data_IF_598833041928
#
_entry.id   IF_598833041928
#
_cell.length_a   1.000
_cell.length_b   1.000
_cell.length_c   1.000
_cell.angle_alpha   90.00
_cell.angle_beta   90.00
_cell.angle_gamma   90.00
#
_symmetry.space_group_name_H-M   'P 1'
#
loop_
_entity.id
_entity.type
_entity.pdbx_description
1 polymer ?
#
# COMPACT_ATOMS: atom_id res chain seq x y z
N UNK A 1 47.79 38.44 -2.47
CA UNK A 1 48.36 37.62 -4.07
C UNK A 1 49.10 38.83 -4.68
N UNK A 2 50.59 39.32 -4.43
CA UNK A 2 51.29 39.98 -4.90
C UNK A 2 52.58 39.11 -6.04
N UNK A 3 52.79 37.92 -5.70
CA UNK A 3 53.63 36.84 -6.66
C UNK A 3 53.02 36.66 -7.91
N UNK A 4 51.78 36.56 -7.93
CA UNK A 4 51.02 35.72 -9.13
C UNK A 4 50.02 36.73 -9.39
N UNK A 5 49.75 38.24 -9.88
CA UNK A 5 48.32 38.78 -9.89
C UNK A 5 47.58 37.94 -10.52
N UNK A 6 46.50 36.96 -10.43
CA UNK A 6 45.16 36.92 -11.12
C UNK A 6 45.18 35.11 -11.29
N UNK A 7 46.47 34.89 -10.76
CA UNK A 7 46.86 33.71 -11.05
C UNK A 7 46.39 32.38 -9.89
N UNK A 8 46.16 32.78 -8.91
CA UNK A 8 46.15 31.72 -7.95
C UNK A 8 44.90 32.21 -7.09
N UNK A 9 44.37 31.27 -6.32
CA UNK A 9 43.13 31.30 -5.68
C UNK A 9 42.81 30.72 -4.58
N UNK A 10 42.50 30.56 -3.91
CA UNK A 10 42.10 29.95 -3.07
C UNK A 10 40.81 28.92 -2.65
N UNK A 11 41.01 27.80 -2.54
CA UNK A 11 40.45 26.85 -3.13
C UNK A 11 39.69 26.33 -2.13
N UNK A 12 39.28 26.93 -0.72
CA UNK A 12 38.03 27.25 -0.32
C UNK A 12 37.12 28.62 -1.06
N UNK A 13 37.70 29.29 -1.64
CA UNK A 13 36.82 30.52 -2.41
C UNK A 13 36.14 29.25 -3.38
N UNK A 14 36.52 28.67 -3.93
CA UNK A 14 35.84 28.20 -5.54
C UNK A 14 34.66 26.86 -5.67
N UNK A 15 34.58 26.77 -3.65
CA UNK A 15 33.71 25.34 -3.24
C UNK A 15 32.42 26.49 -3.00
N UNK A 16 31.19 25.95 -2.99
CA UNK A 16 29.95 26.27 -2.32
C UNK A 16 29.77 25.01 -1.04
N UNK A 17 29.79 25.62 0.01
CA UNK A 17 29.13 24.60 0.87
C UNK A 17 28.15 25.03 2.36
N UNK A 18 27.42 24.90 2.96
CA UNK A 18 26.51 25.24 4.20
C UNK A 18 27.20 25.69 5.32
N UNK A 19 27.36 26.68 5.67
CA UNK A 19 28.11 27.48 7.50
C UNK A 19 28.03 26.05 7.92
N UNK A 20 27.57 25.14 8.40
CA UNK A 20 27.42 24.29 9.23
C UNK A 20 28.48 23.05 8.83
N UNK A 21 29.17 23.16 8.01
CA UNK A 21 30.10 22.38 7.28
C UNK A 21 31.29 23.15 7.17
N UNK A 22 31.95 24.60 7.52
CA UNK A 22 32.86 25.12 7.36
C UNK A 22 33.90 24.80 8.06
N UNK A 23 33.81 24.39 8.87
CA UNK A 23 35.48 24.09 9.65
C UNK A 23 35.50 22.72 9.15
N UNK A 24 35.09 21.52 8.74
CA UNK A 24 35.51 20.65 7.98
C UNK A 24 35.80 21.08 6.40
N UNK A 25 35.17 21.92 5.84
CA UNK A 25 35.64 22.72 4.57
C UNK A 25 37.38 23.23 4.94
N UNK A 26 37.48 23.93 5.80
CA UNK A 26 38.35 24.82 6.38
C UNK A 26 39.61 24.32 6.10
N UNK A 27 39.25 22.79 7.12
CA UNK A 27 40.13 21.20 7.10
C UNK A 27 41.03 21.15 5.66
N UNK A 28 39.95 20.49 4.91
CA UNK A 28 40.20 20.18 3.62
C UNK A 28 41.07 20.83 2.81
N UNK A 29 40.39 21.91 2.37
CA UNK A 29 40.50 23.08 0.96
C UNK A 29 41.30 24.33 2.24
N UNK A 30 41.28 24.56 2.85
CA UNK A 30 41.89 25.79 3.94
C UNK A 30 43.41 25.98 3.58
N UNK A 31 44.49 25.28 3.37
CA UNK A 31 45.25 25.12 3.48
C UNK A 31 46.42 24.75 1.89
N UNK A 32 45.12 24.63 0.87
CA UNK A 32 45.69 24.44 -0.49
C UNK A 32 45.39 25.72 -1.59
N UNK A 33 46.14 26.27 -2.11
CA UNK A 33 45.73 27.62 -3.66
C UNK A 33 45.83 26.12 -4.80
N UNK A 34 44.84 27.42 -5.32
CA UNK A 34 44.88 26.79 -6.77
C UNK A 34 45.55 27.47 -7.87
N UNK A 35 45.99 26.79 -8.65
CA UNK A 35 47.44 27.98 -9.48
C UNK A 35 47.13 27.79 -11.17
N UNK A 36 46.96 28.32 -11.52
CA UNK A 36 46.57 28.65 -13.23
C UNK A 36 47.55 27.34 -14.06
N UNK A 37 49.03 27.87 -14.01
CA UNK A 37 50.10 27.33 -14.49
C UNK A 37 50.89 26.59 -13.61
N UNK A 38 51.95 26.08 -13.81
CA UNK A 38 53.34 25.02 -13.07
C UNK A 38 54.26 26.27 -12.75
N UNK A 39 54.28 27.06 -13.55
CA UNK A 39 55.12 28.10 -12.65
C UNK A 39 54.89 28.87 -11.65
N UNK A 40 53.57 29.20 -11.76
CA UNK A 40 52.65 30.00 -10.94
C UNK A 40 52.47 29.45 -9.54
N UNK A 41 52.35 27.81 -9.71
CA UNK A 41 52.34 27.31 -8.40
C UNK A 41 54.01 27.11 -7.89
N UNK A 42 54.97 26.41 -9.07
CA UNK A 42 56.29 26.85 -7.93
C UNK A 42 56.41 27.64 -6.77
N UNK A 43 56.07 28.94 -7.64
CA UNK A 43 56.71 30.10 -7.60
C UNK A 43 56.13 30.50 -5.81
N UNK A 44 54.77 29.90 -5.43
CA UNK A 44 53.73 30.36 -4.39
C UNK A 44 53.92 29.23 -3.64
N UNK A 45 54.39 27.83 -4.20
CA UNK A 45 54.57 26.54 -3.31
C UNK A 45 56.57 27.12 -2.15
N UNK A 46 57.06 27.47 -2.85
CA UNK A 46 58.48 27.64 -2.63
C UNK A 46 58.95 29.22 -2.09
N UNK A 47 57.98 30.13 -2.03
CA UNK A 47 58.12 31.44 -1.61
C UNK A 47 58.00 31.42 0.07
N UNK A 48 59.65 31.85 0.48
CA UNK A 48 59.44 32.02 1.93
C UNK A 48 58.55 33.46 2.73
N UNK A 49 57.69 34.21 1.54
CA UNK A 49 57.12 35.17 2.03
C UNK A 49 55.68 34.69 2.37
N UNK A 50 54.95 33.39 2.25
CA UNK A 50 53.84 32.64 1.59
C UNK A 50 54.11 31.66 3.23
N UNK A 51 55.24 31.09 3.03
CA UNK A 51 55.03 30.21 4.53
C UNK A 51 55.46 29.03 4.14
N UNK A 52 55.35 28.37 2.61
CA UNK A 52 55.25 27.12 2.34
C UNK A 52 53.86 26.70 2.33
N UNK A 53 52.58 26.98 0.71
CA UNK A 53 51.88 26.30 1.04
C UNK A 53 51.03 25.45 0.18
N UNK A 54 50.49 24.35 0.11
CA UNK A 54 50.83 23.38 -0.94
C UNK A 54 49.48 24.18 -1.57
N UNK A 55 49.94 23.54 -3.59
CA UNK A 55 49.55 24.28 -4.65
C UNK A 55 48.92 23.10 -5.46
N UNK A 56 48.12 23.39 -6.51
CA UNK A 56 47.55 22.17 -6.92
C UNK A 56 47.21 23.47 -8.56
N UNK A 57 47.35 22.95 -9.82
CA UNK A 57 47.54 23.71 -10.99
C UNK A 57 46.19 22.90 -11.62
N UNK A 58 46.14 24.17 -12.75
CA UNK A 58 44.17 23.50 -13.10
C UNK A 58 44.78 22.18 -14.23
N UNK A 59 45.80 21.68 -14.16
CA UNK A 59 46.14 20.03 -15.16
C UNK A 59 46.42 18.96 -14.19
N UNK A 60 46.24 19.43 -12.41
CA UNK A 60 45.72 18.52 -11.14
C UNK A 60 47.27 18.19 -10.71
N UNK A 61 48.77 18.74 -11.39
CA UNK A 61 49.65 18.50 -10.66
C UNK A 61 49.89 19.74 -9.24
N UNK A 62 50.33 18.17 -8.16
CA UNK A 62 50.73 18.66 -6.85
C UNK A 62 51.72 19.09 -6.61
N UNK A 63 52.11 20.67 -6.04
CA UNK A 63 53.08 20.87 -5.05
C UNK A 63 53.44 21.31 -3.57
N UNK A 64 54.39 20.27 -3.07
CA UNK A 64 53.88 20.25 -1.76
C UNK A 64 55.48 21.09 -1.31
N UNK A 65 55.25 21.87 -0.40
CA UNK A 65 56.45 22.60 0.15
C UNK A 65 57.75 21.66 0.83
N UNK A 66 57.37 20.64 0.91
CA UNK A 66 58.33 18.98 1.48
C UNK A 66 59.47 18.69 0.35
N UNK A 67 59.16 19.31 -0.70
CA UNK A 67 59.66 19.13 -1.61
C UNK A 67 59.33 18.15 -2.76
N UNK A 68 58.00 17.52 -2.77
CA UNK A 68 57.41 16.24 -3.06
C UNK A 68 56.49 17.36 -4.55
N UNK A 69 56.82 16.85 -5.80
CA UNK A 69 56.24 17.19 -6.79
C UNK A 69 55.53 15.74 -7.33
N UNK A 70 54.06 15.98 -7.67
CA UNK A 70 53.45 14.90 -7.90
C UNK A 70 52.65 15.10 -9.31
N UNK A 71 53.29 14.80 -10.70
CA UNK A 71 52.87 15.07 -11.91
C UNK A 71 52.71 13.87 -13.05
N UNK A 72 52.02 14.03 -13.73
CA UNK A 72 52.38 12.80 -14.82
C UNK A 72 51.09 12.64 -15.52
N UNK A 73 50.85 11.97 -16.32
CA UNK A 73 49.51 11.50 -16.98
C UNK A 73 48.20 11.65 -16.08
N UNK A 74 46.93 12.83 -16.56
CA UNK A 74 46.06 12.51 -16.15
C UNK A 74 45.31 10.66 -15.50
N UNK A 75 45.24 10.94 -14.24
CA UNK A 75 44.69 9.17 -14.07
C UNK A 75 43.28 9.40 -14.50
N UNK A 76 42.58 8.58 -15.20
CA UNK A 76 41.16 8.40 -15.64
C UNK A 76 40.35 9.01 -14.87
N UNK A 77 40.14 9.25 -13.85
CA UNK A 77 39.33 9.23 -12.79
C UNK A 77 38.81 10.46 -12.61
N UNK A 78 38.60 11.33 -13.49
CA UNK A 78 38.52 13.03 -13.86
C UNK A 78 37.18 13.26 -13.45
N UNK A 79 36.40 12.53 -13.79
CA UNK A 79 34.94 13.21 -13.55
C UNK A 79 34.19 12.74 -12.47
N UNK A 80 34.76 12.07 -11.17
CA UNK A 80 33.96 11.64 -10.44
C UNK A 80 33.62 13.00 -9.56
N UNK A 81 33.62 14.27 -9.83
CA UNK A 81 32.96 14.94 -9.33
C UNK A 81 31.95 15.68 -10.26
N UNK A 82 32.20 15.51 -11.12
CA UNK A 82 31.26 16.32 -12.53
C UNK A 82 30.25 15.24 -12.05
N UNK A 83 30.12 13.36 -12.29
CA UNK A 83 29.33 12.58 -11.84
C UNK A 83 28.46 12.31 -10.28
N UNK A 84 29.08 13.54 -9.49
CA UNK A 84 28.35 13.32 -7.90
C UNK A 84 27.86 14.58 -8.19
N UNK A 85 27.75 16.07 -8.96
CA UNK A 85 26.97 17.16 -9.43
C UNK A 85 26.31 16.81 -10.45
N UNK A 86 26.60 15.96 -11.24
CA UNK A 86 25.28 15.65 -11.91
C UNK A 86 24.01 14.40 -11.44
N UNK A 87 24.66 13.60 -10.34
CA UNK A 87 23.79 12.75 -9.49
C UNK A 87 23.19 13.58 -8.21
N UNK A 88 23.65 15.44 -7.47
CA UNK A 88 22.97 15.93 -7.06
C UNK A 88 22.12 16.87 -7.75
N UNK A 89 22.02 17.41 -8.85
CA UNK A 89 20.96 17.53 -9.78
C UNK A 89 19.63 17.08 -10.24
N UNK A 90 20.77 15.30 -10.45
CA UNK A 90 19.48 14.51 -10.45
C UNK A 90 18.20 14.30 -9.27
N UNK A 91 18.86 14.43 -8.19
CA UNK A 91 18.51 14.15 -6.71
C UNK A 91 17.90 15.16 -6.58
N UNK A 92 18.00 16.54 -6.69
CA UNK A 92 16.95 17.93 -6.78
C UNK A 92 15.87 17.76 -7.32
N UNK A 93 15.70 17.88 -8.99
CA UNK A 93 14.83 17.31 -10.04
C UNK A 93 13.93 16.24 -9.10
N UNK A 94 14.74 14.95 -8.57
CA UNK A 94 13.71 14.51 -7.78
C UNK A 94 12.93 14.28 -6.92
N UNK A 95 13.17 15.29 -6.07
CA UNK A 95 12.65 15.92 -4.58
C UNK A 95 11.71 16.97 -5.23
N UNK A 96 12.22 17.87 -6.25
CA UNK A 96 11.16 18.71 -6.12
C UNK A 96 9.69 17.70 -7.55
N UNK A 97 10.06 17.02 -8.22
CA UNK A 97 8.85 16.31 -8.42
C UNK A 97 8.23 15.24 -7.64
N UNK A 98 8.97 14.84 -6.44
CA UNK A 98 7.91 14.10 -5.54
C UNK A 98 7.28 14.83 -4.59
N UNK A 99 7.71 15.98 -4.62
CA UNK A 99 6.78 17.37 -3.99
C UNK A 99 5.88 17.92 -4.71
N UNK A 100 5.48 17.95 -5.67
CA UNK A 100 4.33 18.23 -6.74
C UNK A 100 3.49 17.17 -6.74
N UNK A 101 4.31 15.84 -6.74
CA UNK A 101 3.34 14.54 -7.08
C UNK A 101 2.64 14.65 -5.66
N UNK A 102 3.01 14.61 -4.62
CA UNK A 102 2.40 14.62 -2.97
C UNK A 102 1.06 15.89 -3.13
N UNK A 103 1.65 17.34 -3.49
CA UNK A 103 0.69 18.09 -4.09
C UNK A 103 -0.20 17.62 -5.03
N UNK A 104 -0.04 17.07 -5.82
CA UNK A 104 -1.76 16.97 -6.52
C UNK A 104 -1.87 15.83 -5.89
N UNK A 105 -1.46 14.84 -5.46
CA UNK A 105 -2.46 13.66 -5.07
C UNK A 105 -3.22 14.22 -3.92
N UNK A 106 -2.36 14.99 -2.84
CA UNK A 106 -3.44 15.81 -1.36
C UNK A 106 -4.09 16.57 -2.78
N UNK A 107 -4.43 17.05 -3.40
CA UNK A 107 -5.46 17.88 -4.27
C UNK A 107 -6.39 16.59 -4.94
N UNK A 108 -6.15 15.79 -5.21
CA UNK A 108 -7.10 14.65 -6.27
C UNK A 108 -7.92 14.15 -4.91
N UNK A 109 -6.86 13.57 -3.47
CA UNK A 109 -8.17 13.15 -2.48
C UNK A 109 -9.09 13.92 -2.08
N UNK A 110 -8.38 15.36 -1.61
CA UNK A 110 -9.44 16.56 -1.23
C UNK A 110 -10.66 16.82 -2.28
N UNK A 111 -10.44 16.24 -3.36
CA UNK A 111 -11.68 16.88 -4.34
C UNK A 111 -12.30 15.62 -4.73
N UNK A 112 -11.87 13.84 -4.44
CA UNK A 112 -12.34 13.31 -4.61
C UNK A 112 -13.80 13.02 -3.94
N UNK A 113 -14.37 13.17 -3.21
CA UNK A 113 -15.93 13.19 -2.25
C UNK A 113 -16.37 14.12 -3.20
N UNK A 114 -15.97 15.65 -4.05
CA UNK A 114 -16.66 16.19 -4.89
C UNK A 114 -17.00 15.36 -6.11
N UNK A 115 -16.07 14.96 -6.70
CA UNK A 115 -16.48 14.21 -7.91
C UNK A 115 -17.13 12.60 -7.40
N UNK A 116 -17.20 12.42 -6.42
CA UNK A 116 -18.29 11.13 -6.35
C UNK A 116 -19.47 11.91 -6.33
N UNK A 117 -19.93 12.78 -5.06
CA UNK A 117 -21.04 13.66 -5.28
C UNK A 117 -21.95 14.12 -6.49
N UNK A 118 -20.74 14.62 -7.11
CA UNK A 118 -21.13 15.06 -9.07
C UNK A 118 -21.45 14.01 -9.51
N UNK A 119 -20.94 12.48 -9.76
CA UNK A 119 -21.11 11.82 -10.77
C UNK A 119 -22.72 11.15 -10.36
N UNK A 120 -22.58 11.15 -8.51
CA UNK A 120 -23.80 10.59 -7.98
C UNK A 120 -25.27 11.64 -9.07
N UNK A 121 -25.18 12.60 -8.65
CA UNK A 121 -25.96 13.70 -9.19
C UNK A 121 -26.02 13.79 -10.65
N UNK A 122 -25.16 13.66 -11.66
CA UNK A 122 -25.76 13.69 -12.63
C UNK A 122 -26.18 12.47 -13.16
N UNK A 123 -26.14 10.97 -12.57
CA UNK A 123 -27.01 10.17 -13.11
C UNK A 123 -28.38 10.04 -12.26
N UNK A 124 -28.70 10.80 -11.13
CA UNK A 124 -29.87 11.11 -10.21
C UNK A 124 -31.09 11.76 -11.89
N UNK A 125 -29.82 13.41 -12.09
CA UNK A 125 -30.47 14.29 -13.49
C UNK A 125 -30.74 13.18 -14.48
N UNK A 126 -30.01 12.11 -14.68
CA UNK A 126 -30.21 11.50 -15.88
C UNK A 126 -31.26 10.39 -15.93
N UNK A 127 -31.51 10.18 -14.76
CA UNK A 127 -32.62 9.23 -14.46
C UNK A 127 -34.26 10.12 -14.13
N UNK A 128 -33.80 11.09 -13.82
CA UNK A 128 -35.09 12.03 -13.78
C UNK A 128 -35.70 12.98 -15.11
N UNK A 129 -34.72 12.78 -16.48
CA UNK A 129 -34.90 13.42 -17.07
C UNK A 129 -35.28 12.31 -17.96
N UNK A 130 -35.21 11.28 -17.65
CA UNK A 130 -35.54 10.13 -18.76
C UNK A 130 -37.50 9.80 -17.89
N UNK A 131 -37.43 9.85 -16.59
CA UNK A 131 -38.79 9.89 -15.87
C UNK A 131 -39.49 10.77 -16.72
N UNK A 132 -39.19 12.39 -16.87
CA UNK A 132 -40.60 13.18 -17.28
C UNK A 132 -40.62 13.12 -18.81
N UNK A 133 -39.59 12.87 -19.10
CA UNK A 133 -39.52 12.05 -21.00
C UNK A 133 -40.71 11.37 -21.30
N UNK A 134 -40.42 10.07 -20.02
CA UNK A 134 -41.82 8.93 -20.05
C UNK A 134 -43.04 9.27 -19.94
N UNK A 135 -43.00 10.68 -18.93
CA UNK A 135 -44.00 10.82 -18.18
C UNK A 135 -44.90 12.13 -19.48
N UNK A 136 -43.98 13.07 -20.13
CA UNK A 136 -44.62 13.50 -21.27
C UNK A 136 -45.08 12.93 -22.16
N UNK A 137 -44.89 11.94 -23.02
CA UNK A 137 -44.95 10.72 -23.90
C UNK A 137 -46.16 10.08 -23.21
N UNK A 138 -46.35 9.54 -22.04
CA UNK A 138 -47.73 9.18 -21.56
C UNK A 138 -49.02 10.06 -21.75
N UNK A 139 -48.39 11.55 -21.14
CA UNK A 139 -49.69 12.65 -21.00
C UNK A 139 -50.01 12.63 -22.74
N UNK A 140 -48.97 13.01 -23.18
CA UNK A 140 -49.18 13.12 -24.95
C UNK A 140 -50.10 11.86 -25.57
N UNK A 141 -49.70 10.74 -25.39
CA UNK A 141 -50.35 9.56 -26.02
C UNK A 141 -51.74 8.87 -24.99
N UNK A 142 -51.90 9.80 -23.73
CA UNK A 142 -52.91 9.59 -22.92
C UNK A 142 -54.35 10.19 -24.02
N UNK A 143 -55.17 9.15 -23.25
CA UNK A 143 -56.50 9.36 -23.94
C UNK A 143 -57.44 11.04 -23.02
N UNK A 144 -56.53 10.73 -22.17
CA UNK A 144 -57.20 12.13 -21.29
C UNK A 144 -56.50 13.75 -22.25
N UNK A 145 -55.28 14.06 -22.44
CA UNK A 145 -54.86 14.74 -23.92
C UNK A 145 -55.95 14.78 -25.38
N UNK A 146 -55.97 13.75 -25.47
CA UNK A 146 -56.40 13.31 -26.99
C UNK A 146 -58.04 14.00 -26.75
N UNK A 147 -58.59 13.28 -25.78
CA UNK A 147 -60.31 13.20 -25.05
C UNK A 147 -60.18 14.82 -24.89
N UNK A 148 -59.32 16.10 -23.99
CA UNK A 148 -59.91 17.16 -24.00
C UNK A 148 -59.31 17.92 -24.91
N UNK A 149 -58.55 17.30 -26.41
CA UNK A 149 -58.65 18.73 -27.70
C UNK A 149 -60.17 18.28 -28.10
N UNK A 150 -60.40 16.72 -28.03
CA UNK A 150 -61.53 16.53 -28.76
C UNK A 150 -63.35 17.21 -28.12
N UNK A 151 -63.11 17.01 -26.84
CA UNK A 151 -63.63 17.57 -26.19
C UNK A 151 -64.19 18.96 -26.22
N UNK A 152 -63.09 19.95 -26.46
CA UNK A 152 -63.40 21.28 -26.53
C UNK A 152 -63.11 21.21 -28.32
N UNK A 153 -63.10 20.79 -29.58
CA UNK A 153 -63.67 20.41 -30.30
C UNK A 153 -64.95 20.11 -31.01
N UNK A 154 -65.80 19.81 -29.84
CA UNK A 154 -67.18 19.31 -29.38
C UNK A 154 -67.85 20.26 -29.02
N UNK A 155 -67.33 21.01 -28.26
CA UNK A 155 -67.61 22.30 -27.65
C UNK A 155 -67.87 23.51 -28.80
N UNK A 156 -66.97 23.52 -29.89
CA UNK A 156 -66.89 24.58 -30.50
C UNK A 156 -68.00 23.80 -31.74
N UNK A 157 -68.20 23.03 -32.23
CA UNK A 157 -69.23 22.20 -32.87
C UNK A 157 -70.39 22.49 -32.03
N UNK A 158 -70.83 22.23 -31.09
CA UNK A 158 -72.12 22.28 -30.37
C UNK A 158 -72.15 23.88 -30.36
N UNK A 159 -71.80 24.86 -30.18
CA UNK A 159 -71.88 26.47 -30.38
C UNK A 159 -72.49 26.75 -31.90
N UNK A 160 -71.57 25.93 -32.72
CA UNK A 160 -71.97 26.61 -34.26
C UNK A 160 -73.36 25.91 -34.54
N UNK A 161 -73.68 24.66 -34.30
CA UNK A 161 -75.31 24.18 -34.17
C UNK A 161 -75.98 24.58 -33.61
N UNK A 162 -75.43 25.67 -32.12
CA UNK A 162 -76.81 26.00 -31.57
C UNK A 162 -77.42 26.98 -32.17
N UNK A 163 -76.09 27.81 -32.82
CA UNK A 163 -76.65 29.49 -33.39
C UNK A 163 -77.41 28.93 -34.60
N UNK A 164 -76.64 27.30 -35.46
CA UNK A 164 -78.15 27.21 -36.85
C UNK A 164 -78.78 27.04 -36.76
N UNK A 165 -79.54 26.51 -35.44
CA UNK A 165 -80.93 25.86 -35.16
C UNK A 165 -81.20 27.39 -34.33
N UNK A 166 -81.06 28.27 -33.92
CA UNK A 166 -81.67 29.64 -33.48
C UNK A 166 -81.76 29.90 -34.25
N UNK A 167 -81.32 30.04 -36.09
CA UNK A 167 -81.42 31.00 -37.27
C UNK A 167 -82.38 30.24 -38.13
N UNK A 168 -82.48 28.88 -37.88
CA UNK A 168 -83.41 28.41 -38.82
C UNK A 168 -84.68 28.48 -37.79
N UNK A 169 -84.94 28.81 -36.60
CA UNK A 169 -86.04 28.42 -36.07
C UNK A 169 -86.50 29.84 -36.22
N UNK A 170 -85.70 30.79 -36.23
CA UNK A 170 -85.66 32.66 -36.66
C UNK A 170 -86.64 32.16 -37.98
N UNK A 171 -85.91 31.44 -39.34
CA UNK A 171 -86.61 31.68 -40.43
C UNK A 171 -88.37 30.61 -40.49
N UNK A 172 -88.15 29.43 -39.47
CA UNK A 172 -89.31 28.92 -39.08
C UNK A 172 -90.41 30.20 -39.10
N UNK A 173 -89.91 30.94 -37.97
CA UNK A 173 -90.89 31.11 -37.75
C UNK A 173 -91.99 32.77 -38.58
N UNK A 174 -91.07 32.99 -38.69
CA UNK A 174 -91.12 34.04 -40.22
C UNK A 174 -91.87 33.28 -41.30
N UNK A 175 -91.73 32.65 -41.76
CA UNK A 175 -92.08 31.69 -42.82
C UNK A 175 -93.76 31.32 -42.47
N UNK A 176 -93.21 30.75 -40.41
CA UNK A 176 -95.53 30.74 -40.30
C UNK A 176 -95.95 31.22 -39.96
N UNK A 177 -95.24 32.81 -39.75
CA UNK A 177 -95.99 34.36 -39.70
C UNK A 177 -96.77 34.84 -40.91
N UNK A 178 -96.26 34.35 -42.58
CA UNK A 178 -96.53 34.55 -43.59
C UNK A 178 -97.53 33.73 -44.16
N UNK A 179 -97.41 32.40 -43.50
CA UNK A 179 -98.13 31.74 -44.37
C UNK A 179 -99.85 31.47 -43.43
N UNK A 180 -99.68 32.32 -42.16
CA UNK A 180 -101.25 33.04 -41.56
C UNK A 180 -101.71 33.87 -41.77
N UNK A 181 -100.65 34.79 -42.88
CA UNK A 181 -100.71 36.06 -43.24
C UNK A 181 -101.81 35.90 -45.19
N UNK A 182 -100.81 34.65 -45.08
CA UNK A 182 -101.84 34.12 -46.51
C UNK A 182 -103.25 33.28 -46.75
N UNK A 183 -103.33 32.53 -45.06
CA UNK A 183 -104.50 32.06 -44.94
C UNK A 183 -105.34 33.39 -45.19
N UNK A 184 -104.86 34.33 -44.20
CA UNK A 184 -106.38 35.22 -44.14
C UNK A 184 -106.63 36.47 -45.40
N UNK A 185 -105.23 36.15 -46.09
CA UNK A 185 -105.83 36.68 -47.75
C UNK A 185 -106.48 35.65 -48.22
N UNK A 186 -106.43 34.63 -47.85
CA UNK A 186 -107.19 33.67 -48.70
C UNK A 186 -108.16 33.46 -48.28
N UNK A 187 -108.70 33.16 -46.78
CA UNK A 187 -110.37 33.19 -46.58
C UNK A 187 -111.19 35.07 -46.97
N UNK A 188 -110.44 36.07 -47.56
CA UNK A 188 -110.92 37.43 -47.79
C UNK A 188 -111.03 36.70 -49.52
N UNK A 189 -109.99 36.25 -50.12
CA UNK A 189 -110.80 35.86 -51.71
C UNK A 189 -111.30 34.82 -52.27
N UNK A 190 -112.48 34.87 -50.82
CA UNK A 190 -113.74 33.08 -51.42
C UNK A 190 -114.81 34.40 -52.26
N UNK A 191 -114.51 35.29 -52.67
CA UNK A 191 -115.16 36.05 -53.70
C UNK A 191 -115.01 36.53 -54.77
N UNK A 192 -113.91 36.24 -55.23
CA UNK A 192 -113.46 36.34 -56.54
C UNK A 192 -112.39 35.41 -57.55
N UNK A 193 -113.26 34.37 -58.55
CA UNK A 193 -112.94 32.94 -58.64
C UNK A 193 -111.83 32.79 -59.50
N UNK A 194 -111.02 33.61 -59.96
CA UNK A 194 -109.94 33.47 -61.19
C UNK A 194 -108.46 33.56 -60.77
N UNK A 195 -108.18 34.29 -59.92
CA UNK A 195 -107.12 34.68 -59.23
C UNK A 195 -106.24 33.76 -58.68
N UNK A 196 -107.21 33.00 -57.83
CA UNK A 196 -106.82 32.00 -56.75
C UNK A 196 -105.90 30.86 -57.17
N UNK A 197 -106.65 30.25 -58.19
CA UNK A 197 -106.26 28.75 -59.06
C UNK A 197 -104.57 29.50 -59.68
N UNK A 198 -104.18 30.11 -59.99
CA UNK A 198 -102.45 30.53 -60.30
C UNK A 198 -102.29 30.63 -59.17
N UNK A 199 -102.53 31.19 -57.87
CA UNK A 199 -101.92 31.54 -56.93
C UNK A 199 -101.65 29.95 -56.03
N UNK A 200 -102.78 29.33 -55.96
CA UNK A 200 -102.49 27.64 -55.12
C UNK A 200 -101.65 27.35 -56.23
N UNK A 201 -101.64 27.29 -57.65
CA UNK A 201 -100.36 26.22 -58.80
C UNK A 201 -98.94 26.93 -58.24
N UNK A 202 -98.59 27.53 -58.02
CA UNK A 202 -97.51 28.32 -57.78
C UNK A 202 -97.01 28.23 -55.88
N UNK A 203 -98.15 28.24 -54.99
CA UNK A 203 -97.93 27.96 -53.97
C UNK A 203 -97.66 26.20 -53.97
N UNK A 204 -98.45 25.50 -54.69
CA UNK A 204 -97.59 23.94 -54.81
C UNK A 204 -96.55 23.76 -55.68
N UNK A 205 -96.27 24.57 -57.11
CA UNK A 205 -94.90 24.53 -56.92
C UNK A 205 -93.72 24.49 -56.06
N UNK A 206 -94.16 25.79 -54.95
CA UNK A 206 -92.80 26.30 -54.33
C UNK A 206 -93.22 25.17 -53.25
N UNK A 207 -93.79 24.57 -52.46
CA UNK A 207 -93.87 22.91 -51.81
C UNK A 207 -93.55 21.98 -52.56
N UNK A 208 -93.63 21.89 -53.91
CA UNK A 208 -92.87 20.55 -54.31
C UNK A 208 -91.31 20.97 -54.64
N UNK A 209 -91.19 22.23 -54.56
CA UNK A 209 -89.88 22.77 -54.58
C UNK A 209 -88.82 22.33 -53.50
N UNK A 210 -89.72 22.39 -51.90
CA UNK A 210 -89.82 22.72 -50.90
C UNK A 210 -89.28 21.04 -50.53
N UNK A 211 -90.22 20.34 -50.52
CA UNK A 211 -90.16 18.61 -50.58
C UNK A 211 -88.68 18.13 -51.52
N UNK A 212 -89.02 18.40 -52.57
CA UNK A 212 -87.29 18.30 -53.45
C UNK A 212 -85.81 18.50 -52.64
N UNK A 213 -85.44 19.74 -51.91
CA UNK A 213 -84.63 20.71 -50.79
C UNK A 213 -84.82 19.11 -49.59
N UNK A 214 -85.90 18.72 -49.32
CA UNK A 214 -86.35 18.41 -48.07
C UNK A 214 -85.68 16.91 -48.41
N UNK A 215 -85.79 16.36 -49.42
CA UNK A 215 -85.44 14.98 -49.82
C UNK A 215 -83.89 14.98 -49.93
N UNK A 216 -83.29 15.63 -50.40
CA UNK A 216 -81.72 15.68 -50.56
C UNK A 216 -81.26 15.91 -48.81
N UNK A 217 -82.21 16.72 -47.95
CA UNK A 217 -81.21 16.69 -46.80
C UNK A 217 -81.63 15.26 -45.84
N UNK A 218 -82.92 15.20 -46.19
CA UNK A 218 -83.07 13.00 -45.84
C UNK A 218 -81.61 12.69 -46.64
N UNK A 219 -81.86 12.21 -47.09
CA UNK A 219 -80.55 11.27 -48.02
C UNK A 219 -79.16 11.92 -47.41
N UNK A 220 -78.85 13.50 -47.36
CA UNK A 220 -77.32 13.55 -46.14
C UNK A 220 -77.47 13.25 -44.91
N UNK A 221 -78.21 13.18 -44.40
CA UNK A 221 -78.72 12.72 -43.05
C UNK A 221 -78.59 10.99 -42.87
N UNK A 222 -79.36 10.54 -43.60
CA UNK A 222 -79.20 9.04 -43.69
C UNK A 222 -77.48 8.59 -43.81
N UNK A 223 -77.03 9.15 -44.84
CA UNK A 223 -75.41 8.83 -44.87
C UNK A 223 -74.56 9.20 -43.71
N UNK A 224 -74.95 10.27 -43.18
CA UNK A 224 -73.99 10.98 -42.13
C UNK A 224 -74.45 9.29 -40.66
N UNK A 225 -75.47 9.34 -40.49
CA UNK A 225 -76.00 8.51 -39.55
C UNK A 225 -75.46 6.37 -40.05
N UNK A 226 -75.41 6.33 -41.55
CA UNK A 226 -74.97 5.11 -41.77
C UNK A 226 -73.43 5.26 -41.31
N UNK A 227 -72.40 6.58 -41.93
CA UNK A 227 -71.11 6.67 -41.17
C UNK A 227 -70.79 6.90 -40.12
N UNK A 228 -71.75 7.15 -39.18
CA UNK A 228 -71.60 6.76 -37.44
C UNK A 228 -71.75 5.71 -36.80
N UNK A 229 -72.54 4.88 -37.66
CA UNK A 229 -73.25 3.42 -37.18
C UNK A 229 -71.94 2.90 -37.21
N UNK A 230 -71.09 2.92 -38.39
CA UNK A 230 -69.61 2.07 -38.78
C UNK A 230 -68.98 2.24 -38.19
N UNK A 231 -68.59 3.60 -37.51
CA UNK A 231 -67.74 4.22 -36.56
C UNK A 231 -67.73 3.85 -35.18
N UNK A 232 -68.83 4.01 -34.89
CA UNK A 232 -69.57 3.06 -33.57
C UNK A 232 -68.89 1.66 -33.66
N UNK A 233 -69.37 1.12 -34.46
CA UNK A 233 -69.02 -0.74 -34.77
C UNK A 233 -67.37 -1.22 -34.78
N UNK A 234 -66.54 0.04 -34.89
CA UNK A 234 -65.71 -0.29 -35.63
C UNK A 234 -65.05 0.20 -33.63
N UNK A 235 -65.14 1.43 -33.38
CA UNK A 235 -64.85 1.73 -31.86
C UNK A 235 -65.34 0.99 -31.35
N UNK A 236 -66.06 -0.20 -31.18
CA UNK A 236 -66.86 -0.89 -30.34
C UNK A 236 -65.71 -2.26 -30.57
N UNK A 237 -65.23 -2.82 -31.59
CA UNK A 237 -64.21 -3.49 -31.54
C UNK A 237 -62.68 -2.98 -31.38
N UNK A 238 -62.31 -1.83 -31.52
CA UNK A 238 -61.10 -1.20 -30.66
C UNK A 238 -61.01 -0.96 -29.41
N UNK A 239 -62.30 -1.30 -28.25
CA UNK A 239 -62.27 -1.48 -26.96
C UNK A 239 -62.05 -2.48 -26.79
N UNK A 240 -62.67 -3.30 -27.39
CA UNK A 240 -62.27 -5.09 -26.74
C UNK A 240 -60.60 -5.19 -27.46
N UNK A 241 -60.26 -5.30 -28.35
CA UNK A 241 -59.25 -5.48 -28.56
C UNK A 241 -58.23 -4.82 -27.30
N UNK A 242 -58.25 -3.57 -26.99
CA UNK A 242 -57.97 -2.91 -26.05
C UNK A 242 -57.62 -3.67 -24.76
N UNK A 243 -59.45 -3.97 -24.34
CA UNK A 243 -59.37 -4.95 -23.38
C UNK A 243 -58.62 -6.14 -22.96
N UNK A 244 -58.46 -6.93 -24.21
CA UNK A 244 -57.83 -8.08 -24.55
C UNK A 244 -56.20 -7.93 -23.98
N UNK A 245 -55.83 -6.48 -24.86
CA UNK A 245 -54.86 -6.19 -24.37
C UNK A 245 -53.89 -6.10 -22.78
N UNK A 246 -54.97 -5.46 -22.40
CA UNK A 246 -54.83 -5.05 -20.96
C UNK A 246 -55.06 -6.76 -19.83
N UNK A 247 -56.15 -7.32 -20.07
CA UNK A 247 -55.83 -8.68 -19.95
C UNK A 247 -54.32 -9.43 -19.79
N UNK A 248 -53.95 -9.63 -20.96
CA UNK A 248 -52.31 -9.96 -21.42
C UNK A 248 -51.55 -9.79 -20.57
N UNK A 249 -51.63 -7.60 -20.91
CA UNK A 249 -50.79 -7.32 -19.52
C UNK A 249 -50.38 -7.75 -17.89
N UNK A 250 -51.84 -7.66 -17.72
CA UNK A 250 -51.77 -8.09 -16.30
C UNK A 250 -51.39 -9.35 -16.09
N UNK A 251 -51.53 -10.40 -16.71
CA UNK A 251 -51.25 -11.71 -16.78
C UNK A 251 -49.49 -11.38 -16.77
N UNK A 252 -49.04 -10.63 -17.50
CA UNK A 252 -47.85 -10.75 -17.46
C UNK A 252 -47.55 -10.03 -16.19
N UNK A 253 -47.54 -9.01 -16.09
CA UNK A 253 -47.60 -8.88 -14.54
C UNK A 253 -47.90 -9.63 -13.40
N UNK A 254 -48.35 -10.38 -13.18
CA UNK A 254 -48.87 -11.70 -12.21
C UNK A 254 -47.75 -12.52 -12.41
N UNK A 255 -47.27 -12.57 -13.79
CA UNK A 255 -46.11 -13.38 -13.86
C UNK A 255 -44.65 -13.41 -13.23
N UNK A 256 -44.35 -12.09 -13.62
CA UNK A 256 -43.50 -11.08 -13.27
C UNK A 256 -43.34 -10.86 -11.61
N UNK A 257 -43.85 -10.61 -10.99
CA UNK A 257 -44.37 -10.60 -9.77
C UNK A 257 -44.18 -11.91 -8.63
N UNK A 258 -44.42 -13.08 -9.87
CA UNK A 258 -44.22 -14.30 -9.10
C UNK A 258 -42.72 -14.46 -9.06
N UNK A 259 -42.09 -14.61 -10.24
CA UNK A 259 -40.88 -14.31 -10.53
C UNK A 259 -39.82 -13.88 -9.99
N UNK A 260 -40.05 -12.94 -9.27
CA UNK A 260 -39.76 -11.79 -8.54
C UNK A 260 -39.48 -12.65 -6.91
N UNK A 261 -40.78 -12.90 -6.53
CA UNK A 261 -40.51 -13.11 -5.58
C UNK A 261 -39.96 -14.75 -4.85
N UNK A 262 -39.56 -15.52 -6.37
CA UNK A 262 -38.70 -16.24 -6.42
C UNK A 262 -37.59 -16.11 -6.24
N UNK A 263 -36.87 -14.91 -7.19
CA UNK A 263 -35.77 -14.57 -6.92
C UNK A 263 -35.43 -13.83 -5.79
N UNK A 264 -36.41 -13.32 -4.91
CA UNK A 264 -35.86 -12.67 -3.61
C UNK A 264 -35.47 -13.90 -2.45
N UNK A 265 -36.72 -15.23 -2.63
CA UNK A 265 -35.62 -16.10 -2.14
C UNK A 265 -34.65 -16.88 -2.00
N UNK A 266 -34.24 -17.17 -3.27
CA UNK A 266 -33.32 -17.43 -4.01
C UNK A 266 -31.88 -16.78 -3.43
N UNK A 267 -32.40 -15.68 -3.36
CA UNK A 267 -31.08 -14.84 -2.90
C UNK A 267 -30.67 -14.42 -1.60
N UNK A 268 -32.22 -13.94 -0.71
CA UNK A 268 -32.37 -14.65 0.54
C UNK A 268 -31.23 -15.49 1.29
N UNK A 269 -31.53 -17.22 0.45
CA UNK A 269 -30.83 -18.50 0.92
C UNK A 269 -29.28 -17.97 0.18
N UNK A 270 -28.99 -17.60 -0.83
CA UNK A 270 -27.59 -17.27 -1.08
C UNK A 270 -26.95 -16.64 -0.18
N UNK A 271 -27.50 -15.02 -0.01
CA UNK A 271 -26.90 -14.59 1.41
C UNK A 271 -26.28 -15.22 2.68
N UNK A 272 -27.46 -15.87 3.27
CA UNK A 272 -27.14 -16.78 4.60
C UNK A 272 -26.42 -18.22 4.01
N UNK A 273 -25.89 -18.39 2.80
CA UNK A 273 -24.74 -19.08 2.27
C UNK A 273 -23.45 -18.38 3.00
N UNK A 274 -23.50 -17.45 1.89
CA UNK A 274 -21.96 -17.20 2.30
C UNK A 274 -22.04 -16.25 3.42
N UNK A 275 -22.66 -15.40 4.45
CA UNK A 275 -22.46 -15.25 5.62
C UNK A 275 -22.19 -16.47 6.17
N UNK A 276 -22.47 -17.73 6.08
CA UNK A 276 -21.73 -18.68 6.92
C UNK A 276 -20.47 -19.16 6.21
N UNK A 277 -20.33 -19.12 5.00
CA UNK A 277 -19.17 -19.48 4.30
C UNK A 277 -18.26 -18.25 4.74
N UNK A 278 -18.19 -17.59 4.88
CA UNK A 278 -17.65 -16.32 5.47
C UNK A 278 -16.79 -16.28 6.96
N UNK A 279 -17.68 -16.82 7.70
CA UNK A 279 -17.90 -16.83 8.99
C UNK A 279 -16.83 -17.83 9.12
N UNK A 280 -16.83 -19.51 8.25
CA UNK A 280 -15.94 -20.64 8.38
C UNK A 280 -14.11 -20.18 8.15
N UNK A 281 -14.22 -18.92 6.79
CA UNK A 281 -13.46 -18.68 6.53
C UNK A 281 -12.52 -17.78 6.94
N UNK A 282 -13.28 -17.24 8.50
CA UNK A 282 -12.48 -15.87 9.48
C UNK A 282 -12.11 -17.26 10.43
N UNK A 283 -12.45 -17.80 11.00
CA UNK A 283 -12.71 -19.31 11.59
C UNK A 283 -10.91 -19.75 11.50
N UNK A 284 -11.06 -20.24 10.04
CA UNK A 284 -9.73 -20.57 9.36
C UNK A 284 -8.52 -19.74 9.47
N UNK A 285 -8.74 -18.68 9.05
CA UNK A 285 -7.90 -17.56 8.84
C UNK A 285 -7.48 -17.25 10.72
N UNK A 286 -8.03 -17.51 11.41
CA UNK A 286 -7.88 -17.27 12.87
C UNK A 286 -6.76 -18.48 13.37
N UNK A 287 -7.46 -19.91 13.14
CA UNK A 287 -6.68 -20.69 13.41
C UNK A 287 -5.17 -20.59 13.07
N UNK A 288 -5.39 -20.58 11.10
CA UNK A 288 -3.59 -20.65 10.78
C UNK A 288 -2.83 -19.33 11.20
N UNK A 289 -3.91 -18.39 11.59
CA UNK A 289 -2.52 -17.15 12.64
C UNK A 289 -1.68 -17.65 13.57
N UNK A 290 -2.93 -18.79 14.41
CA UNK A 290 -2.34 -18.94 15.96
C UNK A 290 -1.01 -20.21 15.23
N UNK A 291 -1.63 -21.09 14.25
CA UNK A 291 -0.53 -22.21 13.78
C UNK A 291 0.76 -21.29 13.29
N UNK A 292 0.33 -20.29 12.64
CA UNK A 292 1.94 -19.56 12.15
C UNK A 292 2.90 -18.95 13.60
N UNK A 293 1.99 -18.72 14.39
CA UNK A 293 2.44 -18.29 15.69
C UNK A 293 3.18 -19.15 16.39
N UNK A 294 2.43 -20.23 16.64
CA UNK A 294 3.22 -21.44 17.41
C UNK A 294 4.27 -21.85 16.89
N UNK A 295 4.16 -22.12 15.28
CA UNK A 295 5.52 -22.16 14.57
C UNK A 295 6.60 -21.62 15.09
N UNK A 296 6.57 -20.10 14.65
CA UNK A 296 7.57 -19.32 15.48
C UNK A 296 8.13 -19.42 16.77
N UNK A 297 7.36 -19.63 17.58
CA UNK A 297 8.19 -19.83 18.85
C UNK A 297 8.60 -21.45 18.74
N UNK A 298 8.10 -22.14 18.20
CA UNK A 298 8.43 -23.28 18.35
C UNK A 298 10.14 -23.42 17.39
N UNK A 299 10.06 -22.89 16.80
CA UNK A 299 11.42 -22.64 15.97
C UNK A 299 11.99 -21.81 16.65
N UNK A 300 12.31 -20.82 17.56
CA UNK A 300 12.59 -19.78 18.60
C UNK A 300 13.23 -20.83 18.96
N UNK A 301 12.33 -21.53 20.33
CA UNK A 301 12.87 -22.68 20.86
C UNK A 301 13.62 -23.48 20.40
N UNK A 302 13.53 -24.42 19.16
CA UNK A 302 14.26 -24.90 18.30
C UNK A 302 16.20 -24.21 18.21
N UNK A 303 16.07 -23.31 18.05
CA UNK A 303 17.59 -22.41 17.83
C UNK A 303 17.99 -22.05 19.13
N UNK A 304 17.19 -21.98 20.46
CA UNK A 304 17.59 -21.71 21.07
C UNK A 304 18.05 -23.19 22.11
N UNK A 305 17.62 -24.10 21.58
CA UNK A 305 17.80 -25.44 22.29
C UNK A 305 19.53 -25.57 21.75
N UNK A 306 19.20 -25.84 20.37
CA UNK A 306 20.79 -25.64 19.30
C UNK A 306 21.46 -25.13 20.13
N UNK A 307 21.43 -23.83 20.66
CA UNK A 307 22.54 -23.04 20.77
C UNK A 307 22.92 -23.44 21.84
N UNK A 308 22.17 -23.95 23.57
CA UNK A 308 22.51 -24.44 24.20
C UNK A 308 23.36 -25.99 24.24
N UNK A 309 22.62 -26.80 23.65
CA UNK A 309 23.73 -27.95 23.29
C UNK A 309 24.71 -27.72 22.78
N UNK A 310 25.12 -26.70 21.43
CA UNK A 310 26.41 -26.47 21.43
C UNK A 310 27.37 -25.81 22.55
N UNK A 311 26.82 -25.05 23.14
CA UNK A 311 27.92 -24.56 24.10
C UNK A 311 27.93 -25.47 25.15
N UNK A 312 27.19 -26.67 25.60
CA UNK A 312 27.32 -27.38 26.46
C UNK A 312 28.09 -28.68 25.76
N UNK A 313 28.12 -29.11 24.58
CA UNK A 313 29.33 -29.65 23.81
C UNK A 313 30.68 -29.34 24.38
N UNK A 314 30.75 -27.70 23.74
CA UNK A 314 31.96 -26.78 23.88
C UNK A 314 32.79 -26.75 25.50
N UNK A 315 31.99 -26.79 26.24
CA UNK A 315 31.90 -27.45 28.34
C UNK A 315 32.20 -28.42 28.11
N UNK A 316 32.12 -29.91 27.69
CA UNK A 316 32.32 -30.86 27.76
C UNK A 316 33.65 -31.28 26.92
N UNK A 317 33.92 -31.03 25.67
CA UNK A 317 35.17 -30.92 25.35
C UNK A 317 36.29 -30.18 26.04
N UNK A 318 35.95 -29.10 26.96
CA UNK A 318 37.06 -28.36 27.77
C UNK A 318 37.34 -28.94 28.93
N UNK A 319 36.17 -29.66 29.50
CA UNK A 319 36.02 -30.44 30.89
C UNK A 319 37.09 -32.10 30.55
N UNK A 320 36.76 -32.25 29.82
CA UNK A 320 37.95 -33.55 29.12
C UNK A 320 38.94 -33.50 28.74
N UNK A 321 39.39 -31.85 28.36
CA UNK A 321 41.38 -32.25 28.15
C UNK A 321 41.03 -31.56 29.31
N UNK A 322 40.75 -30.91 30.16
CA UNK A 322 41.22 -30.74 31.87
C UNK A 322 41.23 -31.82 32.49
N UNK A 323 40.46 -32.84 32.47
CA UNK A 323 40.50 -34.23 32.56
C UNK A 323 41.80 -35.16 32.75
N UNK A 324 41.63 -34.68 30.86
CA UNK A 324 43.19 -35.80 30.60
C UNK A 324 44.22 -34.67 30.94
N UNK A 325 44.62 -33.69 31.03
CA UNK A 325 45.99 -32.76 31.52
C UNK A 325 46.14 -33.27 32.62
N UNK A 326 44.78 -32.81 33.77
CA UNK A 326 45.33 -33.83 35.09
C UNK A 326 45.54 -35.16 35.08
N UNK A 327 45.09 -36.04 34.79
CA UNK A 327 44.99 -37.29 34.57
C UNK A 327 46.69 -37.32 34.34
N UNK A 328 47.15 -36.54 33.09
CA UNK A 328 48.86 -36.68 33.19
C UNK A 328 49.63 -36.41 33.84
N UNK A 329 49.31 -34.82 34.62
CA UNK A 329 49.90 -34.40 36.10
C UNK A 329 49.68 -35.34 36.96
N UNK A 330 48.89 -36.30 37.56
CA UNK A 330 48.66 -36.96 38.39
C UNK A 330 49.54 -38.30 38.31
N UNK A 331 49.45 -38.70 36.90
CA UNK A 331 50.19 -40.09 36.60
C UNK A 331 51.73 -39.55 36.51
N UNK A 332 52.38 -38.29 36.03
CA UNK A 332 53.29 -37.81 36.11
C UNK A 332 53.66 -37.66 37.62
N UNK A 333 53.42 -36.85 38.50
CA UNK A 333 53.16 -36.68 39.89
C UNK A 333 53.56 -38.49 40.69
N UNK A 334 52.91 -39.27 40.31
CA UNK A 334 52.90 -40.51 41.20
C UNK A 334 54.22 -41.42 40.47
N UNK A 335 54.77 -40.87 38.81
CA UNK A 335 55.89 -41.73 38.92
C UNK A 335 57.23 -40.81 39.77
N UNK A 336 57.65 -39.52 39.93
CA UNK A 336 57.56 -39.02 40.21
C UNK A 336 58.13 -39.31 41.48
N UNK A 337 56.71 -39.42 42.55
CA UNK A 337 56.90 -40.14 43.96
C UNK A 337 57.52 -41.60 43.64
N UNK A 338 57.09 -42.13 42.93
CA UNK A 338 57.56 -43.30 43.13
C UNK A 338 59.52 -43.31 42.57
N UNK A 339 59.78 -42.63 41.59
CA UNK A 339 60.62 -42.28 41.30
C UNK A 339 61.75 -41.88 42.11
N UNK A 340 61.57 -41.15 43.27
CA UNK A 340 62.11 -40.40 44.21
C UNK A 340 62.26 -41.51 45.82
N UNK A 341 61.37 -42.29 45.96
CA UNK A 341 61.11 -43.49 46.60
C UNK A 341 61.94 -44.50 46.34
N UNK A 342 62.44 -44.53 45.27
CA UNK A 342 63.42 -45.64 44.70
C UNK A 342 64.76 -45.19 44.73
N UNK A 343 65.06 -44.20 44.42
CA UNK A 343 66.61 -42.83 44.43
C UNK A 343 67.06 -43.13 45.92
N UNK A 344 66.09 -42.67 46.69
CA UNK A 344 66.38 -42.44 48.07
C UNK A 344 65.76 -43.18 49.28
N UNK A 345 66.25 -44.00 50.24
CA UNK A 345 65.66 -45.01 50.69
C UNK A 345 65.35 -44.27 51.92
N UNK A 346 65.84 -43.31 52.42
CA UNK A 346 65.68 -42.12 53.49
C UNK A 346 63.93 -41.58 53.50
N UNK A 347 63.65 -41.74 52.00
CA UNK A 347 62.46 -41.04 52.07
C UNK A 347 61.56 -42.12 52.68
N UNK A 348 61.71 -42.97 52.16
CA UNK A 348 60.67 -44.21 52.62
C UNK A 348 60.40 -44.66 54.05
N UNK A 349 61.94 -44.29 55.13
CA UNK A 349 61.76 -44.46 56.80
C UNK A 349 61.39 -43.14 57.07
N UNK A 350 61.43 -41.85 56.82
CA UNK A 350 61.06 -40.48 57.03
C UNK A 350 59.88 -39.82 56.47
N UNK A 351 59.52 -40.23 55.69
CA UNK A 351 58.15 -39.75 54.91
C UNK A 351 57.25 -39.13 56.16
N UNK A 352 56.69 -39.98 56.83
CA UNK A 352 55.88 -39.41 58.25
C UNK A 352 56.15 -38.08 58.81
N UNK A 353 57.39 -37.75 58.67
CA UNK A 353 57.39 -36.46 59.52
C UNK A 353 57.86 -35.01 58.52
N UNK A 354 57.22 -35.31 57.02
CA UNK A 354 57.63 -34.38 56.04
C UNK A 354 56.45 -33.32 56.35
N UNK A 355 56.41 -31.94 56.51
CA UNK A 355 55.71 -31.04 56.86
C UNK A 355 55.04 -31.02 57.83
N UNK A 356 55.51 -31.77 58.81
CA UNK A 356 54.99 -31.04 60.47
C UNK A 356 55.67 -29.99 61.32
N UNK A 357 54.83 -29.06 61.79
CA UNK A 357 55.54 -27.95 62.24
C UNK A 357 56.15 -27.69 63.39
N UNK A 358 57.52 -27.55 63.07
CA UNK A 358 58.72 -28.05 63.94
C UNK A 358 59.59 -29.06 63.91
N UNK A 359 59.46 -29.96 63.03
CA UNK A 359 60.35 -31.22 62.38
C UNK A 359 61.36 -30.37 61.36
N UNK A 360 62.65 -31.52 61.19
CA UNK A 360 63.69 -30.82 60.14
C UNK A 360 62.85 -30.73 58.92
N UNK A 361 61.92 -31.23 58.50
CA UNK A 361 60.68 -30.99 57.30
C UNK A 361 59.85 -30.43 57.45
N UNK A 362 59.83 -29.11 58.24
CA UNK A 362 58.40 -27.97 57.66
C UNK A 362 59.75 -26.98 57.07
N UNK A 363 58.38 -27.12 56.04
CA UNK A 363 58.47 -26.52 54.88
C UNK A 363 58.01 -24.76 55.03
N UNK A 364 57.01 -24.65 55.87
CA UNK A 364 56.32 -23.95 55.70
C UNK A 364 57.07 -21.88 56.02
N UNK A 365 58.72 -22.19 57.36
CA UNK A 365 59.15 -21.20 56.98
C UNK A 365 60.51 -21.26 56.99
N UNK A 366 60.87 -21.87 55.29
CA UNK A 366 62.04 -21.88 55.02
C UNK A 366 62.13 -21.80 53.62
N UNK A 367 62.71 -20.69 52.89
CA UNK A 367 62.85 -20.60 51.45
C UNK A 367 63.37 -21.97 50.40
N UNK A 368 62.39 -22.75 49.99
CA UNK A 368 62.99 -24.09 49.59
C UNK A 368 63.92 -23.68 48.29
N UNK A 369 64.12 -22.66 47.30
CA UNK A 369 64.59 -22.05 46.69
C UNK A 369 66.07 -21.75 46.96
N UNK A 370 66.39 -21.20 47.99
CA UNK A 370 67.56 -20.71 48.32
C UNK A 370 68.39 -22.23 48.80
N UNK A 371 67.48 -23.27 49.54
CA UNK A 371 67.85 -24.24 50.04
C UNK A 371 68.19 -25.36 48.61
N UNK A 372 67.63 -25.33 47.70
CA UNK A 372 68.06 -25.71 46.25
C UNK A 372 69.13 -25.46 45.55
N UNK A 373 69.68 -24.18 45.50
CA UNK A 373 70.71 -23.47 45.44
C UNK A 373 72.02 -24.23 46.01
N UNK A 374 71.75 -23.55 47.17
CA UNK A 374 73.16 -24.65 48.24
C UNK A 374 73.32 -26.48 48.13
N UNK A 375 71.89 -27.18 47.99
CA UNK A 375 72.42 -28.65 47.45
C UNK A 375 72.65 -28.72 46.24
N UNK A 376 72.06 -27.73 45.28
CA UNK A 376 73.24 -27.69 43.77
C UNK A 376 74.56 -27.66 44.31
N UNK A 377 74.80 -26.53 45.17
CA UNK A 377 76.34 -26.00 45.27
C UNK A 377 76.65 -27.07 45.63
N UNK A 378 76.50 -27.85 47.34
CA UNK A 378 77.11 -28.81 47.31
C UNK A 378 77.52 -30.22 46.78
N UNK A 379 76.41 -30.72 46.02
CA UNK A 379 76.37 -31.93 45.66
C UNK A 379 77.52 -31.78 44.04
N UNK A 380 77.44 -30.55 43.41
CA UNK A 380 78.83 -29.76 42.66
C UNK A 380 80.18 -30.14 43.37
N UNK A 381 80.02 -29.90 44.33
CA UNK A 381 80.91 -29.89 45.04
C UNK A 381 81.52 -31.52 45.73
N UNK A 382 80.68 -31.90 45.85
CA UNK A 382 80.67 -33.70 45.81
C UNK A 382 80.82 -34.52 45.05
N UNK A 383 80.55 -34.33 43.54
CA UNK A 383 81.18 -34.31 42.08
C UNK A 383 82.55 -34.20 41.72
N UNK A 384 82.76 -32.90 42.74
CA UNK A 384 84.30 -32.56 41.95
C UNK A 384 85.36 -33.11 43.12
N UNK A 385 84.78 -33.47 44.08
CA UNK A 385 85.17 -34.20 45.03
C UNK A 385 85.70 -35.68 44.42
N UNK A 386 84.69 -36.81 44.07
CA UNK A 386 84.60 -37.52 43.71
C UNK A 386 85.52 -37.98 42.27
N UNK A 387 85.63 -36.86 41.64
CA UNK A 387 86.65 -36.91 40.88
C UNK A 387 88.06 -37.01 40.94
N UNK A 388 88.44 -36.29 42.76
CA UNK A 388 89.70 -36.45 42.98
C UNK A 388 89.74 -37.96 44.30
N UNK A 389 89.06 -38.72 44.46
CA UNK A 389 89.31 -39.56 45.38
C UNK A 389 89.14 -41.22 44.50
N UNK A 390 90.36 -42.26 44.86
CA UNK A 390 90.57 -43.14 44.15
C UNK A 390 89.56 -44.15 45.45
N UNK A 391 88.66 -44.60 44.00
CA UNK A 391 87.72 -45.46 44.44
C UNK A 391 87.94 -46.74 45.18
N UNK A 392 89.04 -47.46 45.15
CA UNK A 392 89.35 -48.58 45.95
C UNK A 392 89.37 -48.60 47.85
N UNK A 393 89.03 -47.29 48.27
CA UNK A 393 89.43 -46.94 49.59
C UNK A 393 88.44 -46.49 50.26
N UNK A 394 87.12 -46.37 49.55
CA UNK A 394 85.75 -46.61 50.14
C UNK A 394 84.84 -47.73 50.06
N UNK A 395 85.22 -48.90 49.48
CA UNK A 395 84.96 -50.44 49.91
C UNK A 395 85.57 -51.05 51.22
N UNK A 396 86.38 -50.11 51.57
CA UNK A 396 87.13 -50.41 52.97
C UNK A 396 86.74 -49.70 54.30
N UNK A 397 85.85 -48.91 54.18
CA UNK A 397 84.97 -48.06 55.69
C UNK A 397 83.68 -49.01 55.64
N UNK A 398 83.11 -49.21 54.30
CA UNK A 398 81.64 -50.14 54.96
C UNK A 398 82.28 -51.60 55.47
N UNK A 399 82.99 -51.99 55.65
CA UNK A 399 83.87 -53.29 56.06
C UNK A 399 84.12 -52.85 57.92
N UNK A 400 83.97 -51.97 58.04
CA UNK A 400 85.45 -51.73 59.73
C UNK A 400 83.72 -51.25 60.34
N UNK A 401 82.44 -51.71 60.14
CA UNK A 401 81.51 -50.90 61.23
C UNK A 401 80.23 -51.51 61.69
N UNK A 402 80.77 -53.33 61.71
CA UNK A 402 79.84 -54.11 62.21
C UNK A 402 80.78 -55.06 62.86
N UNK A 403 79.92 -54.80 64.17
CA UNK A 403 80.14 -55.70 65.52
C UNK A 403 81.84 -55.89 66.25
N UNK A 404 81.18 -56.69 67.83
CA UNK A 404 80.67 -55.61 68.69
C UNK A 404 81.41 -55.68 69.96
N UNK A 405 80.80 -55.12 71.10
CA UNK A 405 81.32 -54.65 72.16
C UNK A 405 82.29 -54.27 73.40
N UNK A 406 82.40 -53.59 74.35
CA UNK A 406 83.66 -53.28 75.13
C UNK A 406 84.29 -52.58 75.08
N UNK A 407 83.60 -51.08 75.21
CA UNK A 407 84.80 -50.53 76.64
C UNK A 407 83.50 -49.95 77.48
N UNK A 408 83.42 -50.73 78.51
CA UNK A 408 82.29 -49.97 79.78
C UNK A 408 83.31 -49.22 80.55
N UNK A 409 82.51 -47.98 81.31
CA UNK A 409 83.13 -46.84 82.64
C UNK A 409 83.87 -45.63 81.92
N UNK A 410 82.38 -44.58 81.57
CA UNK A 410 82.90 -43.60 82.69
C UNK A 410 80.92 -43.46 83.37
N UNK A 411 80.99 -44.19 84.48
CA UNK A 411 79.95 -43.82 85.00
C UNK A 411 79.78 -42.33 85.77
N UNK A 412 79.01 -41.63 86.07
CA UNK A 412 77.79 -40.84 86.89
C UNK A 412 76.70 -40.62 86.03
#
# INVERSE_FOLDING_TARGET
MRLAPGKVRLAMELVGYPDEVANAMAFVFGNTLICDDAESAKLVTFSREIGGVRSVTLDGDVYDPSGTLSGGSAPSGNGTLIKVQELLEVEGKLGEARGRLQVLEQQEQRDRAGRERWRGLVRELEIKEHEMRLLEEQLSGSNAARIGAEVEKMKAVITELTEAVESAKRKQKNAKDEIKKLEKDMDEFKNNKEGKIEELKAEVSKQKAALQKHSVTVKTQQKELQTASLESEQLEKDIESAKDNIDEARSGVDKLQQDLEKLKKELSKSEDSFKKAERKLQEERATLSRFDNELKELERVIKEKKQAISDADLQLKKLEHDLQALAKEKTAAANFITNLEKQYDWIAEEHESFGKPGSQYDFTGVDVNRLREKAKEIEAQQKGMKKKINPKVINMIDTCVCHPDIFHLILC
#
